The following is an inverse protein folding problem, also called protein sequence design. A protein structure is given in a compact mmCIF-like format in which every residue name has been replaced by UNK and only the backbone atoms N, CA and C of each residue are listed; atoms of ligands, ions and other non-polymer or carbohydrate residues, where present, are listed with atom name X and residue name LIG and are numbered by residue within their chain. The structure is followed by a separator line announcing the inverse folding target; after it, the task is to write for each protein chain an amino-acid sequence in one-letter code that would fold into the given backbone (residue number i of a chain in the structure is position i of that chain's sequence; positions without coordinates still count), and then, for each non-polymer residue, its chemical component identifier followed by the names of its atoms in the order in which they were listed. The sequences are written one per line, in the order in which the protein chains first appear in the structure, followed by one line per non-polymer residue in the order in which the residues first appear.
data_IF_158450484670
#
_entry.id   IF_158450484670
#
_cell.length_a   1.000
_cell.length_b   1.000
_cell.length_c   1.000
_cell.angle_alpha   90.00
_cell.angle_beta   90.00
_cell.angle_gamma   90.00
#
_symmetry.space_group_name_H-M   'P 1'
#
loop_
_entity.id
_entity.type
_entity.pdbx_description
1 polymer ?
#
# COMPACT_ATOMS: atom_id res chain seq x y z
N UNK A 1 -3.18 15.49 1.26
CA UNK A 1 -2.99 13.76 0.48
C UNK A 1 -2.78 12.67 0.67
N UNK A 2 -3.60 11.82 0.55
CA UNK A 2 -4.00 10.58 0.77
C UNK A 2 -2.25 9.67 0.44
N UNK A 3 -1.97 8.80 0.92
CA UNK A 3 -0.78 7.88 0.49
C UNK A 3 -1.04 6.43 1.30
N UNK A 4 -0.15 5.19 0.79
CA UNK A 4 -0.35 4.23 1.18
C UNK A 4 0.49 4.60 2.34
N UNK A 5 0.23 3.61 3.41
CA UNK A 5 1.35 3.57 4.68
C UNK A 5 1.45 2.24 5.02
N UNK A 6 2.58 1.39 4.83
CA UNK A 6 3.02 0.64 5.18
C UNK A 6 4.17 0.30 6.29
N UNK A 7 3.90 -0.94 7.04
CA UNK A 7 4.90 -0.93 8.21
C UNK A 7 5.60 -2.34 8.58
N UNK A 8 6.94 -2.47 8.47
CA UNK A 8 7.20 -3.90 8.58
C UNK A 8 7.42 -4.22 9.96
N UNK A 9 7.45 -5.16 10.89
CA UNK A 9 7.44 -5.88 11.77
C UNK A 9 8.77 -6.27 12.06
N UNK A 10 9.93 -6.50 11.41
CA UNK A 10 10.79 -7.06 11.50
C UNK A 10 12.10 -6.62 10.82
N UNK A 11 13.25 -6.52 10.99
CA UNK A 11 14.41 -6.05 10.05
C UNK A 11 14.14 -7.16 8.89
N UNK A 12 13.92 -8.35 8.92
CA UNK A 12 13.75 -9.51 8.05
C UNK A 12 12.65 -8.77 6.68
N UNK A 13 11.50 -8.91 7.26
CA UNK A 13 10.32 -8.66 6.01
C UNK A 13 10.27 -7.06 5.99
N UNK A 14 11.25 -6.00 6.57
CA UNK A 14 11.69 -4.33 5.79
C UNK A 14 11.99 -4.78 4.28
N UNK A 15 12.83 -5.77 4.16
CA UNK A 15 13.64 -5.67 2.75
C UNK A 15 11.94 -5.59 1.75
N UNK A 16 11.45 -6.98 2.03
CA UNK A 16 10.24 -7.38 1.37
C UNK A 16 9.05 -6.07 1.44
N UNK A 17 8.80 -5.71 2.54
CA UNK A 17 7.94 -4.39 2.34
C UNK A 17 8.07 -3.35 1.67
N UNK A 18 9.69 -2.94 1.95
CA UNK A 18 10.17 -1.78 0.63
C UNK A 18 9.83 -2.41 -0.68
N UNK A 19 10.50 -3.47 -1.02
CA UNK A 19 9.94 -4.00 -2.75
C UNK A 19 7.99 -3.86 -2.70
N UNK A 20 7.57 -4.24 -2.11
CA UNK A 20 5.89 -4.08 -2.53
C UNK A 20 5.76 -2.23 -2.01
N UNK A 21 6.07 -1.21 -1.02
CA UNK A 21 6.56 0.25 -1.24
C UNK A 21 6.68 0.72 -2.84
N UNK A 22 7.34 0.14 -3.64
CA UNK A 22 8.23 0.59 -4.77
C UNK A 22 7.33 0.23 -5.92
N UNK A 23 6.72 -0.62 -5.43
CA UNK A 23 6.07 -1.93 -6.38
C UNK A 23 4.05 -0.60 -6.50
N UNK A 24 3.63 -0.60 -4.94
CA UNK A 24 2.44 0.46 -5.18
C UNK A 24 3.03 1.65 -5.68
N UNK A 25 4.36 1.97 -5.51
CA UNK A 25 4.24 3.38 -5.48
C UNK A 25 4.21 3.58 -7.53
N UNK A 26 4.78 2.61 -8.02
CA UNK A 26 4.45 2.37 -9.72
C UNK A 26 3.17 2.36 -9.44
N UNK A 27 2.71 1.26 -9.72
CA UNK A 27 1.24 0.96 -9.58
C UNK A 27 0.34 2.12 -9.32
N UNK A 28 0.31 2.78 -8.53
CA UNK A 28 -0.82 4.06 -7.99
C UNK A 28 -0.21 5.15 -8.32
N UNK A 29 0.92 5.57 -8.54
CA UNK A 29 1.46 6.53 -8.85
C UNK A 29 1.54 7.21 -7.81
N UNK A 30 2.11 7.30 -6.90
CA UNK A 30 1.30 8.13 -5.37
C UNK A 30 3.09 7.75 -4.69
N UNK A 31 3.41 8.55 -3.81
CA UNK A 31 4.31 7.71 -2.58
C UNK A 31 3.51 7.47 -1.71
N UNK A 32 4.64 6.42 -1.32
CA UNK A 32 4.08 5.04 -0.39
C UNK A 32 5.25 5.51 1.01
N UNK A 33 4.60 5.56 2.19
CA UNK A 33 5.02 5.67 3.26
C UNK A 33 4.97 4.37 4.02
N UNK A 34 6.65 4.23 4.22
CA UNK A 34 7.30 2.86 5.11
C UNK A 34 7.12 3.26 6.62
N UNK A 35 6.32 2.94 7.38
CA UNK A 35 6.44 3.49 9.15
C UNK A 35 6.82 2.65 9.69
N UNK A 36 8.40 2.60 9.96
CA UNK A 36 9.24 1.98 10.73
C UNK A 36 9.03 2.47 11.70
N UNK A 37 9.12 1.56 13.18
CA UNK A 37 9.82 2.11 14.71
C UNK A 37 11.69 1.80 14.76
N UNK A 38 11.55 2.63 15.89
CA UNK A 38 12.99 2.41 16.68
C UNK A 38 13.49 1.99 16.48
N UNK A 39 12.59 0.39 17.06
CA UNK A 39 13.57 -1.04 17.30
C UNK A 39 13.44 -1.97 15.94
N UNK A 40 13.12 -1.51 15.29
CA UNK A 40 13.30 -2.16 14.07
C UNK A 40 14.83 -1.29 13.47
N UNK A 41 14.45 0.01 13.02
CA UNK A 41 14.99 0.72 12.26
C UNK A 41 16.61 0.35 12.91
N UNK A 42 17.13 0.55 14.34
CA UNK A 42 18.41 -0.01 14.94
C UNK A 42 18.64 -0.55 14.87
N UNK A 43 17.54 -1.85 15.37
CA UNK A 43 18.34 -3.28 15.15
C UNK A 43 19.49 -3.83 14.17
N UNK A 44 20.01 -4.77 14.76
CA UNK A 44 21.14 -5.24 14.34
C UNK A 44 20.56 -7.08 14.13
N UNK A 45 20.25 -7.66 12.87
CA UNK A 45 19.91 -9.16 12.93
C UNK A 45 20.74 -9.74 11.74
N UNK A 46 21.33 -10.87 12.45
CA UNK A 46 21.82 -11.88 11.02
C UNK A 46 20.62 -12.29 10.71
N UNK A 47 20.75 -12.20 9.30
CA UNK A 47 19.18 -12.97 8.44
C UNK A 47 20.42 -14.25 7.47
N UNK A 48 19.53 -15.09 6.81
CA UNK A 48 19.79 -15.93 5.96
C UNK A 48 19.55 -15.24 4.71
N UNK A 49 20.34 -15.13 3.55
CA UNK A 49 20.22 -14.68 2.61
C UNK A 49 18.94 -14.34 1.92
N UNK A 50 18.53 -13.21 1.69
CA UNK A 50 17.47 -13.06 0.84
C UNK A 50 17.31 -13.58 -0.52
N UNK A 51 16.52 -14.07 -0.38
CA UNK A 51 15.50 -14.66 -1.78
C UNK A 51 15.14 -13.31 -2.78
N UNK A 52 15.92 -12.94 -3.53
CA UNK A 52 14.98 -11.91 -4.62
C UNK A 52 14.50 -12.55 -5.44
N UNK A 53 14.59 -13.89 -6.19
CA UNK A 53 13.79 -14.13 -6.98
C UNK A 53 12.07 -14.33 -6.78
N UNK A 54 12.07 -14.20 -6.02
CA UNK A 54 10.69 -14.40 -5.62
C UNK A 54 9.64 -13.24 -5.44
N UNK A 55 10.54 -11.73 -5.39
CA UNK A 55 9.99 -10.84 -5.99
C UNK A 55 9.32 -10.53 -7.42
N UNK A 56 8.74 -9.94 -7.97
CA UNK A 56 8.25 -9.12 -9.33
C UNK A 56 8.57 -7.70 -8.64
N UNK A 57 9.41 -6.88 -9.84
CA UNK A 57 9.43 -5.85 -9.73
C UNK A 57 8.49 -5.08 -10.71
N UNK A 58 7.04 -4.32 -10.45
CA UNK A 58 6.65 -3.58 -11.45
C UNK A 58 6.65 -2.00 -12.06
N UNK A 59 6.26 -1.88 -13.17
CA UNK A 59 6.55 -1.01 -14.07
C UNK A 59 5.56 0.08 -14.17
N UNK A 60 5.46 1.39 -13.79
CA UNK A 60 4.80 2.14 -14.36
C UNK A 60 3.94 2.36 -15.38
N UNK A 61 2.41 1.98 -15.83
CA UNK A 61 1.60 2.11 -17.10
C UNK A 61 2.08 3.23 -17.88
N UNK A 62 2.49 3.05 -18.78
CA UNK A 62 2.72 4.42 -20.11
C UNK A 62 1.19 4.23 -21.09
N UNK A 63 0.77 5.19 -21.64
CA UNK A 63 0.01 5.39 -22.91
C UNK A 63 0.36 4.52 -23.70
N UNK A 64 -0.94 4.04 -24.11
CA UNK A 64 -0.88 3.36 -25.58
C UNK A 64 -0.79 4.59 -26.30
N UNK A 65 -0.20 3.83 -28.07
CA UNK A 65 -0.90 5.00 -28.98
C UNK A 65 -1.81 5.42 -29.50
N UNK A 66 -2.99 5.00 -29.33
CA UNK A 66 -4.32 5.42 -29.26
C UNK A 66 -4.49 6.18 -28.05
N UNK A 67 -3.92 6.09 -27.19
CA UNK A 67 -4.22 7.53 -25.69
C UNK A 67 -3.11 8.14 -26.03
N UNK A 68 -2.17 8.78 -26.61
CA UNK A 68 -1.29 9.69 -26.98
C UNK A 68 -1.83 10.71 -28.20
N UNK A 69 -2.93 10.13 -28.59
CA UNK A 69 -3.64 11.10 -29.81
C UNK A 69 -4.14 12.68 -28.66
N UNK A 70 -4.82 11.73 -28.08
CA UNK A 70 -5.52 13.38 -26.71
C UNK A 70 -4.93 12.64 -25.41
N UNK A 71 -3.86 12.59 -25.34
CA UNK A 71 -3.15 12.40 -23.66
C UNK A 71 -3.27 13.28 -22.90
N UNK A 72 -4.30 13.09 -21.83
CA UNK A 72 -4.24 14.28 -20.50
C UNK A 72 -3.68 13.18 -19.55
N UNK A 73 -2.60 13.97 -18.70
CA UNK A 73 -1.69 13.04 -17.78
C UNK A 73 -2.49 12.86 -16.61
N UNK A 74 -3.56 13.49 -16.46
CA UNK A 74 -4.47 13.35 -15.45
C UNK A 74 -5.91 13.31 -15.25
N UNK A 75 -6.25 12.45 -16.52
CA UNK A 75 -7.41 11.59 -17.51
C UNK A 75 -8.20 10.61 -16.00
N UNK A 76 -9.69 11.06 -16.00
CA UNK A 76 -10.48 10.06 -15.05
C UNK A 76 -10.49 9.00 -15.76
N UNK A 77 -9.57 7.85 -15.57
CA UNK A 77 -10.07 6.38 -15.65
C UNK A 77 -10.43 5.67 -14.51
N UNK A 78 -11.43 5.05 -15.16
CA UNK A 78 -12.34 3.54 -13.82
C UNK A 78 -11.52 3.23 -12.93
N UNK A 79 -9.95 3.41 -12.87
CA UNK A 79 -8.99 2.57 -11.73
C UNK A 79 -8.68 3.47 -11.12
N UNK A 80 -9.10 5.12 -11.51
CA UNK A 80 -8.15 6.20 -10.75
C UNK A 80 -6.66 6.60 -11.07
N UNK A 81 -6.31 5.64 -11.93
CA UNK A 81 -4.48 5.74 -12.08
C UNK A 81 -4.32 6.09 -13.78
N UNK A 82 -4.08 7.25 -13.75
CA UNK A 82 -3.91 7.43 -15.55
C UNK A 82 -2.65 7.15 -16.27
N UNK A 83 -1.99 6.85 -17.03
CA UNK A 83 -1.02 6.43 -18.01
C UNK A 83 -0.13 7.38 -17.51
N UNK A 84 1.11 7.29 -17.49
CA UNK A 84 2.01 8.43 -17.12
C UNK A 84 3.63 8.19 -18.83
N UNK A 85 3.15 9.28 -19.47
CA UNK A 85 4.55 9.28 -20.79
C UNK A 85 5.85 9.30 -19.75
N UNK A 86 6.66 9.30 -20.72
CA UNK A 86 7.97 9.57 -19.88
C UNK A 86 8.67 10.36 -20.96
N UNK A 87 10.18 11.01 -20.72
CA UNK A 87 10.49 11.94 -22.06
C UNK A 87 11.02 11.05 -23.02
N UNK A 88 10.71 11.96 -24.51
CA UNK A 88 10.91 11.74 -25.70
C UNK A 88 9.83 10.87 -26.27
N UNK A 89 8.70 10.22 -25.58
CA UNK A 89 7.66 10.02 -25.90
C UNK A 89 6.40 11.21 -26.64
N UNK A 90 6.84 11.05 -28.72
CA UNK A 90 5.82 11.64 -28.85
C UNK A 90 4.35 11.46 -28.87
N UNK A 91 3.88 13.14 -28.55
CA UNK A 91 2.61 13.03 -28.35
C UNK A 91 2.34 13.10 -26.40
N UNK A 92 3.27 12.67 -25.97
CA UNK A 92 3.15 12.20 -24.73
C UNK A 92 3.47 13.86 -23.25
N UNK A 93 3.57 15.21 -24.27
CA UNK A 93 3.57 16.17 -23.39
C UNK A 93 2.78 16.47 -22.65
N UNK A 94 3.08 16.86 -21.30
CA UNK A 94 1.81 17.00 -20.50
C UNK A 94 2.52 18.49 -19.81
N UNK A 95 1.68 19.20 -18.87
CA UNK A 95 2.13 20.29 -17.60
C UNK A 95 1.76 19.90 -16.46
N UNK A 96 2.71 19.62 -15.86
CA UNK A 96 2.98 19.44 -14.03
C UNK A 96 2.93 20.49 -13.13
N UNK A 97 1.71 20.59 -13.03
CA UNK A 97 1.43 22.03 -12.35
C UNK A 97 1.60 22.01 -10.72
N UNK A 98 2.32 22.09 -9.55
CA UNK A 98 2.63 22.33 -8.30
C UNK A 98 0.92 22.59 -7.70
N UNK A 99 0.43 23.18 -8.05
CA UNK A 99 -1.02 23.59 -7.22
C UNK A 99 -2.49 22.52 -8.42
N UNK A 100 -3.46 22.87 -7.80
CA UNK A 100 -4.63 21.82 -8.23
C UNK A 100 -4.65 22.42 -9.78
N UNK A 101 -4.98 21.48 -10.81
CA UNK A 101 -5.23 20.97 -11.74
C UNK A 101 -6.68 20.38 -12.04
N UNK A 102 -6.55 20.82 -13.58
CA UNK A 102 -7.37 19.75 -14.48
C UNK A 102 -6.74 18.51 -15.31
N UNK A 103 -7.57 17.99 -16.06
CA UNK A 103 -6.70 16.41 -16.46
C UNK A 103 -6.26 16.45 -17.24
N UNK A 104 -5.27 17.93 -18.02
CA UNK A 104 -4.48 18.13 -18.94
C UNK A 104 -3.39 18.58 -18.22
N UNK A 105 -3.08 19.00 -16.98
CA UNK A 105 -2.59 19.26 -15.86
C UNK A 105 -2.32 20.95 -15.99
N UNK A 106 -3.20 21.35 -16.80
CA UNK A 106 -3.46 22.86 -16.21
C UNK A 106 -3.78 23.70 -15.14
N UNK A 107 -3.43 24.54 -14.65
CA UNK A 107 -3.68 25.33 -12.85
C UNK A 107 -5.27 25.63 -12.67
N UNK A 108 -5.95 25.02 -12.45
CA UNK A 108 -7.61 25.82 -12.11
C UNK A 108 -7.69 25.88 -10.49
N UNK A 109 -8.81 26.83 -10.34
CA UNK A 109 -9.68 27.30 -9.07
C UNK A 109 -10.60 26.98 -9.46
N UNK A 110 -11.70 26.09 -10.30
CA UNK A 110 -12.91 25.17 -9.93
C UNK A 110 -13.08 24.14 -9.07
N UNK A 111 -13.52 24.39 -8.02
CA UNK A 111 -14.19 23.61 -6.67
C UNK A 111 -14.40 22.11 -7.53
N UNK A 112 -15.44 22.38 -7.96
CA UNK A 112 -15.78 21.12 -8.97
C UNK A 112 -14.72 20.04 -9.22
N UNK A 113 -13.56 20.75 -9.84
CA UNK A 113 -12.33 20.03 -10.57
C UNK A 113 -11.31 19.73 -9.86
N UNK A 114 -11.24 20.45 -8.22
CA UNK A 114 -10.75 19.85 -7.19
C UNK A 114 -11.65 19.24 -6.57
N UNK A 115 -13.03 19.18 -6.28
CA UNK A 115 -13.59 17.55 -5.90
C UNK A 115 -13.45 16.14 -6.69
N UNK A 116 -13.65 16.51 -7.99
CA UNK A 116 -13.31 15.43 -8.67
C UNK A 116 -11.62 14.66 -8.71
N UNK A 117 -10.81 15.86 -8.89
CA UNK A 117 -9.38 15.66 -8.53
C UNK A 117 -9.31 14.70 -7.41
N UNK A 118 -9.94 15.57 -6.29
CA UNK A 118 -9.61 14.84 -4.84
C UNK A 118 -10.37 13.10 -4.78
N UNK A 119 -11.45 13.03 -5.10
CA UNK A 119 -12.04 11.80 -5.40
C UNK A 119 -11.08 10.60 -6.34
N UNK A 120 -10.58 11.16 -7.52
CA UNK A 120 -9.71 10.66 -8.13
C UNK A 120 -8.40 9.81 -7.29
N UNK A 121 -8.10 10.50 -6.36
CA UNK A 121 -7.08 10.65 -5.58
C UNK A 121 -7.06 9.35 -4.00
N UNK A 122 -8.22 9.74 -3.96
CA UNK A 122 -8.80 8.65 -2.81
C UNK A 122 -8.99 7.79 -3.25
N UNK A 123 -10.26 7.38 -4.20
CA UNK A 123 -10.86 6.07 -5.13
C UNK A 123 -9.34 4.70 -5.84
N UNK A 124 -8.44 5.72 -6.00
CA UNK A 124 -7.19 5.43 -6.39
C UNK A 124 -6.03 3.86 -5.40
N UNK A 125 -6.60 4.33 -4.42
CA UNK A 125 -6.39 3.24 -3.03
C UNK A 125 -7.17 2.28 -2.67
N UNK A 126 -8.75 2.25 -3.26
CA UNK A 126 -9.49 1.46 -2.66
C UNK A 126 -8.97 -0.07 -2.72
N UNK A 127 -8.18 -0.72 -4.34
CA UNK A 127 -7.75 -1.70 -4.95
C UNK A 127 -6.96 -2.02 -3.46
N UNK A 128 -6.31 -1.47 -2.93
CA UNK A 128 -5.70 -1.92 -1.69
C UNK A 128 -6.00 -2.69 -0.09
N UNK A 129 -7.83 -2.09 -0.39
CA UNK A 129 -8.33 -3.00 1.02
C UNK A 129 -8.95 -4.23 1.00
N UNK A 130 -8.56 -4.68 -0.56
CA UNK A 130 -8.67 -5.80 -0.86
C UNK A 130 -7.63 -7.00 -0.78
N UNK A 131 -6.35 -6.17 -0.45
CA UNK A 131 -5.28 -7.22 -0.74
C UNK A 131 -4.68 -7.82 0.34
N UNK A 132 -4.80 -8.98 0.33
CA UNK A 132 -4.76 -10.30 1.54
C UNK A 132 -3.09 -10.05 1.69
N UNK A 133 -2.62 -10.05 0.48
CA UNK A 133 -0.86 -10.33 0.85
C UNK A 133 -0.31 -9.45 1.53
N UNK A 134 -1.23 -8.28 2.18
CA UNK A 134 -1.08 -7.36 3.00
C UNK A 134 -1.18 -7.21 4.42
N UNK A 135 -1.54 -8.47 4.93
CA UNK A 135 -2.16 -8.92 6.04
C UNK A 135 -1.38 -10.68 6.60
N UNK A 136 -1.69 -10.19 7.58
CA UNK A 136 -1.09 -11.59 8.28
C UNK A 136 -1.78 -12.23 9.04
N UNK A 137 -3.03 -13.64 8.87
CA UNK A 137 -4.10 -13.88 10.29
C UNK A 137 -3.25 -15.20 10.67
N UNK A 138 -2.66 -15.56 11.99
CA UNK A 138 -1.84 -15.76 12.94
C UNK A 138 -2.66 -17.02 14.07
N UNK A 139 -2.70 -17.88 14.13
CA UNK A 139 -3.21 -18.58 15.57
C UNK A 139 -4.28 -19.60 15.02
N UNK A 140 -5.72 -19.56 15.82
CA UNK A 140 -6.66 -20.64 16.00
C UNK A 140 -8.34 -19.81 15.19
N UNK A 141 -8.37 -20.36 13.82
CA UNK A 141 -9.72 -19.77 13.68
C UNK A 141 -10.69 -19.36 14.23
N UNK A 142 -11.05 -20.46 15.22
CA UNK A 142 -12.17 -20.18 16.30
C UNK A 142 -11.97 -20.08 17.43
N UNK A 143 -10.91 -18.77 17.75
CA UNK A 143 -10.34 -18.00 18.56
C UNK A 143 -11.15 -17.45 19.71
N UNK A 144 -11.31 -17.51 21.05
CA UNK A 144 -11.85 -16.53 22.23
C UNK A 144 -11.23 -15.14 22.43
N UNK A 145 -9.47 -15.19 21.50
CA UNK A 145 -9.29 -14.12 21.60
C UNK A 145 -8.60 -13.47 21.02
N UNK A 146 -8.91 -12.23 20.29
CA UNK A 146 -8.45 -11.49 19.33
C UNK A 146 -6.99 -10.37 19.42
N UNK A 147 -5.96 -10.54 18.51
CA UNK A 147 -4.99 -9.31 18.97
C UNK A 147 -4.84 -8.86 17.44
N UNK A 148 -4.45 -7.34 17.63
CA UNK A 148 -4.45 -7.04 16.51
C UNK A 148 -2.59 -6.08 16.82
N UNK A 149 -1.89 -6.28 15.82
CA UNK A 149 -0.43 -5.33 16.36
C UNK A 149 0.42 -5.16 14.49
N UNK A 150 0.81 -4.09 15.02
CA UNK A 150 2.22 -4.32 13.62
C UNK A 150 3.21 -3.54 14.05
N UNK A 151 4.35 -3.33 13.44
CA UNK A 151 5.71 -2.86 13.54
C UNK A 151 6.74 -3.69 14.78
N UNK A 152 7.32 -3.28 15.34
CA UNK A 152 7.95 -4.59 16.24
C UNK A 152 7.33 -5.14 17.03
N UNK A 153 5.94 -4.59 17.57
CA UNK A 153 5.03 -4.87 18.62
C UNK A 153 4.46 -6.32 18.30
N UNK A 154 4.41 -6.75 16.68
CA UNK A 154 3.88 -8.12 16.18
C UNK A 154 4.96 -9.40 17.15
N UNK A 155 6.25 -9.30 17.15
CA UNK A 155 6.51 -9.70 17.54
C UNK A 155 6.54 -10.47 19.16
N UNK A 156 6.14 -9.27 19.51
CA UNK A 156 5.41 -9.88 21.64
C UNK A 156 4.44 -10.67 21.47
N UNK A 157 3.51 -9.91 20.02
CA UNK A 157 2.35 -10.75 20.33
C UNK A 157 2.26 -11.99 19.72
N UNK A 158 3.14 -12.46 18.90
CA UNK A 158 3.46 -13.61 18.45
C UNK A 158 4.15 -14.57 19.40
N UNK A 159 4.85 -14.17 20.96
CA UNK A 159 5.54 -15.09 21.48
C UNK A 159 3.98 -14.78 22.56
N UNK A 160 3.16 -14.02 22.86
CA UNK A 160 2.07 -13.94 24.24
C UNK A 160 0.93 -15.32 23.28
N UNK A 161 0.53 -14.86 21.74
CA UNK A 161 -0.14 -16.04 21.13
C UNK A 161 0.72 -17.60 21.30
N UNK A 162 1.73 -17.96 21.57
CA UNK A 162 2.50 -18.86 21.53
C UNK A 162 2.47 -19.54 22.81
N UNK A 163 2.60 -18.57 24.19
CA UNK A 163 2.48 -18.72 25.18
C UNK A 163 1.22 -19.00 25.50
N UNK A 164 -0.23 -18.33 25.60
CA UNK A 164 -1.44 -18.16 25.11
C UNK A 164 -1.98 -19.83 25.05
N UNK A 165 -1.68 -19.63 24.07
CA UNK A 165 -1.91 -21.68 23.48
C UNK A 165 -1.55 -22.48 23.92
N UNK A 166 -0.06 -22.34 24.87
CA UNK A 166 -0.01 -23.05 25.51
C UNK A 166 -0.53 -23.50 26.72
N UNK A 167 -1.07 -22.61 27.13
CA UNK A 167 -1.95 -22.78 28.54
C UNK A 167 -3.28 -22.80 27.98
N UNK A 168 -3.70 -23.61 26.50
CA UNK A 168 -4.84 -24.29 26.29
C UNK A 168 -6.01 -22.76 25.91
N UNK A 169 -5.33 -21.54 25.82
CA UNK A 169 -6.12 -20.44 25.05
C UNK A 169 -6.33 -20.53 23.85
N UNK A 170 -7.41 -20.41 23.21
CA UNK A 170 -7.65 -20.32 21.70
C UNK A 170 -7.60 -18.91 21.82
N UNK A 171 -6.71 -18.18 20.77
CA UNK A 171 -6.19 -17.16 20.20
C UNK A 171 -5.54 -16.87 18.91
N UNK A 172 -6.02 -15.67 18.10
CA UNK A 172 -5.73 -15.05 16.95
C UNK A 172 -5.28 -14.07 16.89
N UNK A 173 -4.19 -13.20 15.69
CA UNK A 173 -3.56 -12.39 15.67
C UNK A 173 -3.68 -12.04 14.31
N UNK A 174 -3.94 -10.93 13.66
CA UNK A 174 -3.78 -10.04 12.95
C UNK A 174 -2.57 -9.35 12.81
N UNK A 175 -1.51 -9.34 11.75
CA UNK A 175 -0.16 -8.21 11.85
C UNK A 175 -0.96 -7.69 10.46
N UNK A 176 -1.53 -6.66 10.31
CA UNK A 176 -1.27 -6.09 8.99
C UNK A 176 0.30 -5.33 8.72
N UNK A 177 0.47 -5.56 7.59
CA UNK A 177 1.72 -4.49 6.73
C UNK A 177 1.05 -3.13 6.12
N UNK A 178 -0.42 -2.94 5.57
CA UNK A 178 -1.21 -1.83 5.36
C UNK A 178 -1.46 -1.69 6.42
N UNK A 179 -1.23 -0.52 6.75
CA UNK A 179 -2.11 0.69 7.89
C UNK A 179 -2.97 1.57 7.27
N UNK A 180 -2.58 2.22 6.38
CA UNK A 180 -3.43 3.07 5.50
C UNK A 180 -3.71 2.23 3.56
N UNK A 181 -4.52 2.73 3.07
CA UNK A 181 -6.08 2.97 3.69
C UNK A 181 -6.37 1.74 4.38
N UNK A 182 -7.25 2.03 5.30
CA UNK A 182 -7.53 0.77 6.43
C UNK A 182 -8.76 -0.14 5.66
N UNK A 183 -8.08 -1.63 5.78
CA UNK A 183 -8.82 -2.86 5.01
C UNK A 183 -10.29 -2.98 6.24
N UNK A 184 -10.85 -2.16 5.61
CA UNK A 184 -12.61 -2.25 7.20
C UNK A 184 -12.68 -3.78 7.32
N UNK A 185 -13.57 -4.46 6.12
CA UNK A 185 -13.60 -5.51 5.89
C UNK A 185 -12.51 -6.94 5.94
N UNK A 186 -11.34 -6.44 6.26
CA UNK A 186 -10.55 -7.86 6.39
C UNK A 186 -10.37 -7.73 8.01
N UNK A 187 -10.50 -6.33 8.75
CA UNK A 187 -10.90 -6.51 10.45
C UNK A 187 -11.84 -7.01 10.76
N UNK A 188 -12.96 -6.85 10.12
CA UNK A 188 -14.28 -6.73 10.73
C UNK A 188 -14.23 -8.67 10.10
N UNK A 189 -13.90 -9.47 9.05
CA UNK A 189 -14.08 -10.73 8.95
C UNK A 189 -12.87 -11.51 10.10
N UNK A 190 -12.00 -10.62 10.49
CA UNK A 190 -10.92 -10.87 11.65
C UNK A 190 -12.02 -11.38 12.73
N UNK A 191 -12.66 -10.29 12.96
CA UNK A 191 -13.71 -10.33 14.14
C UNK A 191 -14.33 -10.97 14.72
N UNK A 192 -14.96 -11.22 13.47
CA UNK A 192 -16.47 -11.84 13.39
C UNK A 192 -16.03 -13.69 13.63
N UNK A 193 -14.81 -13.80 13.12
CA UNK A 193 -14.53 -15.44 13.16
C UNK A 193 -13.91 -15.55 14.56
#
# INVERSE_FOLDING_TARGET
VVRPVLAPTSVADTFAVTVHAFNLAEDLQTPVVILSDQEIAQRKESLDPIDTSVFTIHERRAPSVDELKDYRRFRMTDDCVSPISHPGMAGGSYQGAGIEHNEAGSPTSSGAMHARMNEKRFHKLDVLRTRGDLFSIEGDADADLALISWGSTAGVCREALALARAEGLRVKLLVPWLLYPVAEETYLRFLEG
#
